data_IF_128318476765
#
_entry.id   IF_128318476765
#
_cell.length_a   1.000
_cell.length_b   1.000
_cell.length_c   1.000
_cell.angle_alpha   90.00
_cell.angle_beta   90.00
_cell.angle_gamma   90.00
#
_symmetry.space_group_name_H-M   'P 1'
#
loop_
_entity.id
_entity.type
_entity.pdbx_description
1 polymer ?
#
# COMPACT_ATOMS: atom_id res chain seq x y z
N UNK A 1 -83.88 4.88 21.59
CA UNK A 1 -83.62 5.79 20.31
C UNK A 1 -81.96 6.09 20.34
N UNK A 2 -81.21 5.59 20.01
CA UNK A 2 -79.74 5.20 19.61
C UNK A 2 -79.36 3.88 19.77
N UNK A 3 -78.71 2.98 18.49
CA UNK A 3 -77.63 3.23 17.77
C UNK A 3 -76.69 2.98 18.15
N UNK A 4 -76.02 1.77 17.43
CA UNK A 4 -75.88 1.42 16.38
C UNK A 4 -74.87 0.11 15.98
N UNK A 5 -74.84 -0.19 15.05
CA UNK A 5 -74.34 -1.86 14.42
C UNK A 5 -72.92 -1.34 14.03
N UNK A 6 -71.89 -2.54 13.97
CA UNK A 6 -70.34 -2.93 12.80
C UNK A 6 -69.26 -2.43 13.52
N UNK A 7 -68.22 -3.42 12.94
CA UNK A 7 -67.66 -3.29 12.03
C UNK A 7 -66.02 -3.75 12.73
N UNK A 8 -65.98 -4.23 13.44
CA UNK A 8 -64.34 -4.87 13.60
C UNK A 8 -63.32 -4.72 12.69
N UNK A 9 -62.63 -3.49 12.07
CA UNK A 9 -61.94 -3.74 11.33
C UNK A 9 -60.48 -4.37 11.58
N UNK A 10 -60.22 -5.58 11.49
CA UNK A 10 -58.64 -6.01 11.32
C UNK A 10 -57.46 -5.28 10.43
N UNK A 11 -56.96 -4.35 11.27
CA UNK A 11 -55.52 -3.86 10.35
C UNK A 11 -54.89 -5.34 9.96
N UNK A 12 -54.63 -5.86 8.96
CA UNK A 12 -53.70 -6.51 8.80
C UNK A 12 -52.30 -5.89 8.46
N UNK A 13 -51.37 -5.18 9.52
CA UNK A 13 -49.99 -4.37 9.26
C UNK A 13 -49.28 -5.29 8.41
N UNK A 14 -49.44 -5.26 6.98
CA UNK A 14 -47.98 -6.06 6.40
C UNK A 14 -46.50 -5.23 7.20
N UNK A 15 -46.40 -6.22 7.48
CA UNK A 15 -44.34 -6.37 8.14
C UNK A 15 -43.56 -6.01 6.89
N UNK A 16 -43.61 -4.87 6.58
CA UNK A 16 -42.26 -4.52 5.39
C UNK A 16 -40.88 -5.47 5.88
N UNK A 17 -40.80 -6.54 5.25
CA UNK A 17 -39.07 -7.09 5.64
C UNK A 17 -38.18 -6.10 5.07
N UNK A 18 -37.26 -5.39 6.10
CA UNK A 18 -36.18 -4.66 5.46
C UNK A 18 -35.64 -6.25 5.11
N UNK A 19 -35.15 -5.93 3.91
CA UNK A 19 -33.89 -7.27 3.33
C UNK A 19 -32.29 -6.74 4.29
N UNK A 20 -32.19 -8.18 5.19
CA UNK A 20 -30.98 -7.70 5.18
C UNK A 20 -29.97 -7.52 4.23
N UNK A 21 -29.36 -6.76 4.14
CA UNK A 21 -28.22 -6.52 3.29
C UNK A 21 -27.32 -7.59 3.66
N UNK A 22 -26.69 -8.22 2.56
CA UNK A 22 -25.68 -9.51 2.94
C UNK A 22 -24.65 -8.53 4.05
N UNK A 23 -24.00 -8.79 5.19
CA UNK A 23 -23.20 -8.49 5.23
C UNK A 23 -22.08 -8.61 4.67
N UNK A 24 -21.12 -7.57 3.96
CA UNK A 24 -19.56 -8.36 3.31
C UNK A 24 -18.98 -8.99 4.36
N UNK A 25 -19.08 -10.52 4.79
CA UNK A 25 -18.12 -11.32 5.03
C UNK A 25 -17.00 -11.26 5.06
N UNK A 26 -15.95 -10.30 4.98
CA UNK A 26 -14.63 -11.17 4.71
C UNK A 26 -14.33 -11.98 5.81
N UNK A 27 -14.92 -12.98 5.65
CA UNK A 27 -14.39 -14.63 6.30
C UNK A 27 -13.38 -15.23 4.93
N UNK A 28 -12.13 -14.38 4.48
CA UNK A 28 -11.25 -15.12 4.28
C UNK A 28 -10.07 -15.35 5.30
N UNK A 29 -10.45 -15.79 6.41
CA UNK A 29 -9.77 -16.16 7.40
C UNK A 29 -8.31 -16.88 7.24
N UNK A 30 -7.11 -16.28 7.84
CA UNK A 30 -5.64 -16.83 7.19
C UNK A 30 -6.46 -18.53 6.91
N UNK A 31 -5.82 -18.81 5.29
CA UNK A 31 -5.58 -20.26 5.75
C UNK A 31 -4.49 -20.65 6.82
N UNK A 32 -4.65 -22.31 6.85
CA UNK A 32 -3.63 -23.22 7.86
C UNK A 32 -2.44 -22.60 7.83
N UNK A 33 -1.62 -22.47 8.65
CA UNK A 33 0.12 -22.00 7.80
C UNK A 33 0.98 -23.28 7.80
N UNK A 34 -0.08 -24.06 7.65
CA UNK A 34 0.12 -25.70 7.46
C UNK A 34 0.38 -26.16 5.66
N UNK A 35 -0.29 -25.21 5.03
CA UNK A 35 -0.30 -25.04 3.34
C UNK A 35 0.36 -24.19 2.44
N UNK A 36 0.95 -23.27 3.50
CA UNK A 36 1.63 -21.99 2.87
C UNK A 36 3.43 -22.62 2.60
N UNK A 37 3.94 -22.31 1.68
CA UNK A 37 5.50 -22.21 1.19
C UNK A 37 6.07 -21.03 1.73
N UNK A 38 7.35 -21.38 1.73
CA UNK A 38 8.30 -20.56 2.60
C UNK A 38 8.67 -19.04 2.33
N UNK A 39 8.16 -19.42 1.04
CA UNK A 39 7.96 -17.98 0.38
C UNK A 39 6.78 -16.86 0.43
N UNK A 40 5.98 -17.87 0.77
CA UNK A 40 4.44 -17.25 1.16
C UNK A 40 4.30 -16.43 2.33
N UNK A 41 5.09 -17.33 3.67
CA UNK A 41 4.96 -16.69 5.07
C UNK A 41 6.08 -15.85 5.25
N UNK A 42 6.79 -15.94 4.24
CA UNK A 42 8.17 -14.54 4.46
C UNK A 42 6.96 -13.17 3.44
N UNK A 43 6.08 -13.39 2.45
CA UNK A 43 5.95 -12.48 2.28
C UNK A 43 4.60 -11.82 3.23
N UNK A 44 4.03 -12.72 3.82
CA UNK A 44 3.22 -12.28 4.88
C UNK A 44 3.84 -11.58 6.01
N UNK A 45 5.01 -12.31 6.55
CA UNK A 45 5.44 -11.55 7.29
C UNK A 45 5.82 -10.44 7.17
N UNK A 46 6.22 -10.05 5.99
CA UNK A 46 6.69 -8.50 5.63
C UNK A 46 5.71 -7.76 5.61
N UNK A 47 4.26 -8.34 5.23
CA UNK A 47 3.50 -7.13 4.61
C UNK A 47 2.60 -7.50 6.24
N UNK A 48 2.92 -8.07 7.50
CA UNK A 48 2.36 -7.55 8.83
C UNK A 48 2.96 -6.68 9.32
N UNK A 49 4.46 -6.41 9.41
CA UNK A 49 5.52 -5.52 9.76
C UNK A 49 5.31 -4.44 8.97
N UNK A 50 4.57 -4.07 7.80
CA UNK A 50 4.47 -2.98 6.99
C UNK A 50 3.12 -2.57 7.70
N UNK A 51 2.24 -3.00 8.25
CA UNK A 51 1.05 -2.44 8.30
C UNK A 51 1.07 -2.51 10.13
N UNK A 52 2.04 -2.66 10.98
CA UNK A 52 2.52 -2.87 11.95
C UNK A 52 2.77 -1.29 11.92
N UNK A 53 3.82 -1.53 11.33
CA UNK A 53 4.38 0.04 11.39
C UNK A 53 3.85 1.24 10.50
N UNK A 54 2.74 1.13 9.62
CA UNK A 54 2.28 1.97 9.48
C UNK A 54 0.93 2.42 10.66
N UNK A 55 0.71 1.74 11.50
CA UNK A 55 0.07 1.88 12.62
C UNK A 55 0.62 3.62 13.28
N UNK A 56 1.00 4.80 12.99
CA UNK A 56 1.42 6.16 13.06
C UNK A 56 0.12 7.03 13.03
N UNK A 57 0.65 7.80 14.15
CA UNK A 57 -1.14 8.65 14.64
C UNK A 57 -0.93 9.73 13.29
N UNK A 58 -1.95 10.22 13.29
CA UNK A 58 -1.98 11.35 12.00
C UNK A 58 -2.01 12.83 12.63
N UNK A 59 -1.11 13.57 12.29
CA UNK A 59 -0.75 14.88 12.50
C UNK A 59 -1.70 16.31 12.09
N UNK A 60 -2.64 15.54 10.93
CA UNK A 60 -3.84 16.41 10.61
C UNK A 60 -2.98 17.11 9.54
N UNK A 61 -1.75 17.62 9.52
CA UNK A 61 -1.03 18.28 7.63
C UNK A 61 -0.92 16.99 7.18
N UNK A 62 -1.20 17.14 5.60
CA UNK A 62 -1.62 16.18 4.63
C UNK A 62 -0.28 15.94 3.89
N UNK A 63 1.00 16.91 4.25
CA UNK A 63 2.12 16.84 3.40
C UNK A 63 3.06 16.04 4.49
N UNK A 64 3.09 16.25 5.91
CA UNK A 64 3.56 15.85 6.79
C UNK A 64 3.18 13.34 6.51
N UNK A 65 1.72 13.96 6.79
CA UNK A 65 0.88 12.74 6.80
C UNK A 65 0.95 11.47 5.89
N UNK A 66 1.07 11.74 4.26
CA UNK A 66 1.50 11.13 3.10
C UNK A 66 3.23 10.33 3.71
N UNK A 67 3.89 11.63 4.13
CA UNK A 67 5.10 11.02 3.97
C UNK A 67 5.32 10.06 5.38
N UNK A 68 4.94 10.39 6.24
CA UNK A 68 4.65 9.47 7.92
C UNK A 68 4.25 8.37 7.88
N UNK A 69 3.37 8.07 6.37
CA UNK A 69 2.40 6.83 6.24
C UNK A 69 3.40 6.04 5.01
N UNK A 70 3.96 6.65 4.05
CA UNK A 70 4.50 6.01 2.99
C UNK A 70 6.20 5.80 3.48
N UNK A 71 6.78 6.22 4.50
CA UNK A 71 8.11 5.24 4.56
C UNK A 71 7.99 3.69 5.38
N UNK A 72 6.85 3.78 6.03
CA UNK A 72 6.95 2.11 6.28
C UNK A 72 5.94 1.45 5.26
N UNK A 73 5.14 2.29 4.54
CA UNK A 73 4.46 1.25 3.26
C UNK A 73 6.00 0.93 2.05
N UNK A 74 6.67 1.59 1.87
CA UNK A 74 7.86 1.70 1.07
C UNK A 74 8.59 0.63 1.82
N UNK A 75 9.27 0.92 2.95
CA UNK A 75 9.85 0.04 3.53
C UNK A 75 9.31 -1.93 3.98
N UNK A 76 8.25 -2.05 3.65
CA UNK A 76 7.44 -3.03 3.52
C UNK A 76 7.33 -3.50 1.91
N UNK A 77 7.27 -2.70 0.84
CA UNK A 77 7.62 -2.99 -0.75
C UNK A 77 9.17 -3.19 -0.56
N UNK A 78 10.14 -2.85 -0.51
CA UNK A 78 11.44 -3.18 -0.23
C UNK A 78 11.57 -4.67 0.69
N UNK A 79 11.39 -5.19 1.64
CA UNK A 79 10.85 -6.24 2.57
C UNK A 79 10.43 -7.74 1.49
N UNK A 80 9.40 -7.56 0.73
CA UNK A 80 8.77 -8.29 0.18
C UNK A 80 9.56 -8.35 -1.50
N UNK A 81 10.19 -7.46 -1.79
CA UNK A 81 11.27 -7.05 -2.87
C UNK A 81 12.46 -8.60 -2.59
N UNK A 82 12.92 -7.96 -1.59
CA UNK A 82 14.16 -8.90 -0.84
C UNK A 82 13.45 -10.37 -1.15
N UNK A 83 12.32 -10.81 -0.73
CA UNK A 83 11.93 -12.29 -0.17
C UNK A 83 11.99 -12.40 -2.20
N UNK A 84 11.51 -11.69 -2.86
CA UNK A 84 11.42 -12.10 -4.26
C UNK A 84 12.66 -12.50 -5.06
N UNK A 85 13.81 -11.42 -4.49
CA UNK A 85 15.05 -12.06 -5.10
C UNK A 85 15.39 -12.66 -4.27
N UNK A 86 15.12 -13.71 -3.58
CA UNK A 86 15.71 -14.95 -2.99
C UNK A 86 14.39 -16.28 -3.06
N UNK A 87 13.73 -15.44 -3.89
CA UNK A 87 13.03 -17.44 -4.12
C UNK A 87 12.39 -17.04 -5.55
N UNK A 88 11.82 -15.95 -6.19
CA UNK A 88 11.59 -15.63 -7.77
C UNK A 88 12.16 -16.26 -8.59
N UNK A 89 12.05 -17.70 -9.62
CA UNK A 89 12.99 -18.05 -10.77
C UNK A 89 12.57 -16.97 -12.00
N UNK A 90 11.56 -16.07 -12.36
CA UNK A 90 11.48 -15.56 -13.30
C UNK A 90 12.61 -14.15 -12.91
N UNK A 91 12.91 -14.06 -14.19
CA UNK A 91 14.17 -13.13 -14.65
C UNK A 91 13.92 -11.40 -14.58
N UNK A 92 12.35 -11.23 -15.10
CA UNK A 92 11.75 -9.88 -15.28
C UNK A 92 11.08 -9.95 -13.60
N UNK A 93 10.81 -10.42 -12.89
CA UNK A 93 9.74 -10.63 -11.30
C UNK A 93 11.49 -9.89 -10.22
N UNK A 94 12.60 -10.93 -10.93
CA UNK A 94 13.63 -10.23 -10.09
C UNK A 94 14.36 -8.84 -10.39
N UNK A 95 14.43 -8.11 -11.63
CA UNK A 95 14.51 -6.95 -12.18
C UNK A 95 13.50 -6.23 -11.58
N UNK A 96 12.34 -6.47 -11.69
CA UNK A 96 11.38 -5.27 -11.11
C UNK A 96 11.61 -5.41 -9.57
N UNK A 97 12.46 -6.43 -8.58
CA UNK A 97 12.55 -6.28 -7.30
C UNK A 97 13.88 -5.60 -6.91
N UNK A 98 14.67 -5.54 -7.69
CA UNK A 98 15.78 -4.80 -7.48
C UNK A 98 15.63 -3.23 -7.93
N UNK A 99 14.75 -3.19 -8.92
CA UNK A 99 14.17 -1.53 -9.25
C UNK A 99 13.44 -0.89 -7.90
N UNK A 100 12.35 -1.48 -7.69
CA UNK A 100 11.96 -1.51 -6.51
C UNK A 100 12.94 -1.36 -5.42
N UNK A 101 13.85 -1.81 -4.64
CA UNK A 101 14.63 -1.73 -3.90
C UNK A 101 15.10 -0.51 -3.69
N UNK A 102 15.68 -0.14 -4.87
CA UNK A 102 16.47 1.16 -5.24
C UNK A 102 15.36 2.35 -4.93
N UNK A 103 14.88 2.33 -6.08
CA UNK A 103 13.85 3.61 -5.95
C UNK A 103 12.82 4.22 -4.52
N UNK A 104 12.64 2.85 -3.79
CA UNK A 104 11.46 3.18 -2.60
C UNK A 104 12.80 3.40 -1.92
N UNK A 105 13.64 3.05 -1.73
CA UNK A 105 15.24 3.45 -0.79
C UNK A 105 15.57 5.04 -0.67
N UNK A 106 15.59 5.43 -2.52
CA UNK A 106 15.39 7.05 -2.30
C UNK A 106 14.11 8.06 -2.00
N UNK A 107 13.42 7.59 -2.00
CA UNK A 107 11.94 8.02 -1.92
C UNK A 107 11.80 8.11 -0.46
N UNK A 108 12.29 6.87 0.59
CA UNK A 108 12.30 7.20 1.95
C UNK A 108 13.41 7.91 2.06
N UNK A 109 14.77 7.95 1.69
CA UNK A 109 15.57 9.22 1.71
C UNK A 109 15.22 10.33 2.42
N UNK A 110 14.57 10.82 0.60
CA UNK A 110 14.04 12.15 0.41
C UNK A 110 12.63 12.52 1.15
N UNK A 111 11.88 11.59 1.75
CA UNK A 111 10.61 11.70 2.39
C UNK A 111 11.42 11.98 3.89
N UNK A 112 12.07 11.14 4.66
CA UNK A 112 12.86 11.62 6.31
C UNK A 112 13.31 12.97 5.82
N UNK A 113 14.06 13.42 4.92
CA UNK A 113 14.87 15.00 4.71
C UNK A 113 14.08 15.48 4.79
N UNK A 114 13.09 15.95 4.10
CA UNK A 114 11.59 16.73 4.18
C UNK A 114 10.94 16.51 5.51
N UNK A 115 11.10 15.39 6.34
CA UNK A 115 10.22 15.22 7.20
C UNK A 115 10.97 16.63 8.49
N UNK A 116 12.38 15.86 8.56
CA UNK A 116 13.36 16.51 9.30
C UNK A 116 13.75 17.98 9.48
N UNK A 117 13.85 19.05 8.33
CA UNK A 117 13.23 20.11 7.77
C UNK A 117 12.47 20.37 7.95
N UNK A 118 10.80 20.19 8.45
CA UNK A 118 9.74 20.30 8.69
C UNK A 118 9.42 20.57 9.91
N UNK A 119 9.83 20.01 10.79
CA UNK A 119 9.81 19.36 12.22
C UNK A 119 9.02 18.03 12.48
N UNK A 120 8.95 17.78 11.60
CA UNK A 120 8.63 16.51 11.90
C UNK A 120 8.95 14.79 12.26
N UNK A 121 8.51 14.45 13.17
CA UNK A 121 9.91 13.27 13.52
C UNK A 121 9.47 12.15 12.27
N UNK A 122 10.31 11.30 12.12
CA UNK A 122 10.31 10.16 10.43
C UNK A 122 9.51 8.99 11.13
N UNK A 123 8.87 8.10 11.32
CA UNK A 123 8.84 6.96 11.47
C UNK A 123 10.02 6.01 11.21
N UNK A 124 10.08 4.89 12.28
CA UNK A 124 10.79 3.55 11.46
C UNK A 124 10.30 2.98 10.31
N UNK A 125 11.18 2.35 9.69
CA UNK A 125 11.05 1.92 8.14
C UNK A 125 12.53 2.44 7.39
N UNK A 126 13.51 1.65 7.26
CA UNK A 126 14.85 1.76 6.45
C UNK A 126 15.12 2.98 6.71
N UNK A 127 16.71 2.78 7.63
CA UNK A 127 17.66 3.12 7.74
C UNK A 127 18.23 3.32 6.13
N UNK A 128 19.12 4.67 5.82
CA UNK A 128 19.39 4.74 4.70
C UNK A 128 20.95 3.80 4.83
N UNK A 129 20.83 2.34 4.06
CA UNK A 129 22.14 1.47 3.91
C UNK A 129 22.25 1.73 2.53
N UNK A 130 23.78 2.28 2.66
CA UNK A 130 24.29 3.17 1.13
C UNK A 130 23.18 3.49 0.47
N UNK A 131 23.73 4.92 -0.20
CA UNK A 131 23.73 6.03 -0.92
C UNK A 131 24.55 5.47 -1.74
N UNK A 132 23.38 4.72 -2.49
CA UNK A 132 23.84 4.62 -4.29
C UNK A 132 24.01 5.75 -4.75
N UNK A 133 24.82 6.27 -5.51
CA UNK A 133 24.99 7.63 -5.88
C UNK A 133 24.47 7.97 -6.64
N UNK A 134 23.58 9.01 -7.20
CA UNK A 134 22.94 9.43 -8.12
C UNK A 134 23.02 9.21 -9.55
N UNK A 135 24.25 8.66 -9.98
CA UNK A 135 24.68 7.60 -11.43
C UNK A 135 24.75 6.53 -11.40
N UNK A 136 23.93 5.46 -10.69
CA UNK A 136 23.70 4.37 -10.69
C UNK A 136 22.56 3.58 -11.61
N UNK A 137 21.24 4.52 -12.26
CA UNK A 137 20.49 4.00 -12.56
C UNK A 137 20.67 4.05 -14.58
N UNK A 138 21.99 4.85 -15.15
CA UNK A 138 22.33 5.08 -16.39
C UNK A 138 22.65 3.95 -17.00
N UNK A 139 23.50 2.76 -15.88
CA UNK A 139 23.79 1.60 -16.91
C UNK A 139 22.91 0.53 -17.08
N UNK A 140 21.46 0.45 -16.79
CA UNK A 140 20.33 -0.21 -16.84
C UNK A 140 20.36 0.27 -18.40
N UNK A 141 19.97 -0.73 -19.34
CA UNK A 141 19.82 -1.37 -20.26
C UNK A 141 18.45 -0.56 -20.23
N UNK A 142 17.86 0.19 -21.48
CA UNK A 142 17.01 0.85 -21.89
C UNK A 142 15.76 -0.29 -22.03
N UNK A 143 15.53 -1.43 -21.89
CA UNK A 143 14.77 -2.62 -22.25
C UNK A 143 14.27 -3.32 -21.09
N UNK A 144 14.44 -2.65 -19.74
CA UNK A 144 13.85 -2.77 -18.71
C UNK A 144 12.50 -2.42 -19.09
N UNK A 145 11.61 -3.47 -18.85
CA UNK A 145 10.43 -2.85 -19.60
C UNK A 145 9.64 -2.48 -20.62
N UNK A 146 8.91 -3.14 -21.31
CA UNK A 146 8.60 -2.00 -22.50
C UNK A 146 8.19 -1.53 -23.01
N UNK A 147 8.80 -0.10 -23.31
CA UNK A 147 8.30 1.05 -24.04
C UNK A 147 6.41 0.97 -24.31
N UNK A 148 6.40 0.20 -25.05
CA UNK A 148 5.20 -0.15 -24.95
C UNK A 148 4.13 0.21 -24.65
N UNK A 149 4.05 -0.52 -22.91
CA UNK A 149 2.92 -0.32 -21.96
C UNK A 149 3.11 2.05 -21.17
N UNK A 150 4.22 2.25 -21.46
CA UNK A 150 4.19 3.26 -21.16
C UNK A 150 3.44 4.12 -21.92
N UNK A 151 3.59 3.87 -23.75
CA UNK A 151 2.96 4.73 -24.46
C UNK A 151 1.42 5.51 -24.58
N UNK A 152 0.73 5.19 -23.53
CA UNK A 152 -0.58 6.25 -22.62
C UNK A 152 -0.23 6.93 -21.45
N UNK A 153 0.90 6.77 -20.73
CA UNK A 153 1.22 7.64 -19.42
C UNK A 153 2.69 7.81 -19.34
N UNK A 154 2.91 8.99 -19.32
CA UNK A 154 4.11 9.51 -19.55
C UNK A 154 4.79 9.41 -18.26
N UNK A 155 5.14 8.16 -17.64
CA UNK A 155 5.64 8.08 -16.60
C UNK A 155 7.62 7.89 -16.95
N UNK A 156 7.79 8.85 -16.61
CA UNK A 156 9.63 8.93 -16.22
C UNK A 156 10.07 8.26 -15.14
N UNK A 157 10.42 7.13 -14.95
CA UNK A 157 11.18 7.08 -13.84
C UNK A 157 12.32 7.67 -13.45
N UNK A 158 12.52 8.84 -12.21
CA UNK A 158 13.66 9.65 -12.21
C UNK A 158 13.03 10.86 -12.22
N UNK A 159 11.90 11.23 -12.49
CA UNK A 159 10.97 12.32 -12.33
C UNK A 159 11.51 13.06 -11.59
N UNK A 160 11.78 12.63 -10.24
CA UNK A 160 11.91 13.94 -9.13
C UNK A 160 11.17 15.37 -9.24
N UNK A 161 10.53 15.61 -8.28
CA UNK A 161 9.69 17.14 -8.65
C UNK A 161 10.82 18.00 -8.79
N UNK A 162 10.36 18.30 -10.54
CA UNK A 162 11.03 19.43 -10.98
C UNK A 162 11.71 20.69 -10.07
N UNK A 163 12.85 20.45 -10.14
CA UNK A 163 13.20 21.57 -9.03
C UNK A 163 12.57 23.10 -9.76
N UNK A 164 11.63 23.58 -9.38
CA UNK A 164 11.03 25.04 -9.13
C UNK A 164 12.48 25.74 -9.19
N UNK A 165 13.07 26.20 -10.24
CA UNK A 165 13.81 27.24 -10.50
C UNK A 165 12.54 28.64 -10.08
N UNK A 166 13.01 29.17 -8.78
CA UNK A 166 13.21 30.29 -7.98
C UNK A 166 13.06 30.51 -6.56
#
# INVERSE_FOLDING_TARGET
>A
MRHLVAAATLLAATTAAWAQHPRHVHDAGPKPAATQTLATREFIAAHHKMMAAMDQPYTGDPDADFRIQMIPHHQGAIDMARVALSRAKDPWTRQLAEAIIVEQQREIYDMRGWLARHGYAAPPGGEPVHVIGWNSYRTLPANAGSLQETQGQSWTPGSGLARQAR
#
